data_IF_901517319876
#
_entry.id   IF_901517319876
#
_cell.length_a   1.000
_cell.length_b   1.000
_cell.length_c   1.000
_cell.angle_alpha   90.00
_cell.angle_beta   90.00
_cell.angle_gamma   90.00
#
_symmetry.space_group_name_H-M   'P 1'
#
loop_
_entity.id
_entity.type
_entity.pdbx_description
1 polymer ?
#
# COMPACT_ATOMS: atom_id res chain seq x y z
N UNK A 1 26.48 -17.40 -44.77
CA UNK A 1 27.01 -17.03 -43.14
C UNK A 1 25.77 -16.59 -42.61
N UNK A 2 25.66 -17.45 -41.91
CA UNK A 2 24.03 -16.95 -40.75
C UNK A 2 24.31 -15.73 -39.86
N UNK A 3 23.48 -14.94 -39.80
CA UNK A 3 23.69 -13.82 -38.41
C UNK A 3 24.22 -14.04 -37.26
N UNK A 4 23.51 -15.37 -36.50
CA UNK A 4 24.00 -16.11 -35.87
C UNK A 4 25.60 -16.25 -35.66
N UNK A 5 25.85 -16.86 -36.83
CA UNK A 5 27.82 -17.31 -36.64
C UNK A 5 28.23 -15.55 -36.83
N UNK A 6 28.05 -14.85 -37.46
CA UNK A 6 28.71 -13.53 -37.15
C UNK A 6 28.40 -13.12 -36.01
N UNK A 7 27.42 -13.02 -35.11
CA UNK A 7 27.35 -12.86 -33.81
C UNK A 7 28.20 -13.16 -32.93
N UNK A 8 28.32 -14.35 -32.96
CA UNK A 8 29.31 -15.37 -32.42
C UNK A 8 30.86 -15.01 -32.54
N UNK A 9 30.84 -15.02 -33.64
CA UNK A 9 32.08 -14.56 -34.01
C UNK A 9 32.68 -13.46 -33.06
N UNK A 10 31.60 -12.90 -32.91
CA UNK A 10 31.99 -11.02 -33.02
C UNK A 10 32.04 -10.86 -31.00
N UNK A 11 31.74 -12.25 -30.07
CA UNK A 11 31.38 -11.91 -28.98
C UNK A 11 30.22 -11.77 -28.35
N UNK A 12 29.34 -11.01 -29.37
CA UNK A 12 27.82 -10.67 -29.27
C UNK A 12 27.09 -11.16 -28.20
N UNK A 13 26.19 -10.84 -27.19
CA UNK A 13 25.64 -11.53 -25.92
C UNK A 13 24.06 -12.19 -26.73
N UNK A 14 23.84 -13.67 -27.50
CA UNK A 14 22.85 -13.95 -27.73
C UNK A 14 21.66 -14.52 -26.82
N UNK A 15 20.48 -14.06 -26.77
CA UNK A 15 19.59 -14.73 -25.59
C UNK A 15 19.21 -16.06 -25.91
N UNK A 16 19.27 -16.96 -24.89
CA UNK A 16 19.04 -18.25 -25.38
C UNK A 16 17.60 -18.79 -25.42
N UNK A 17 17.72 -19.58 -26.68
CA UNK A 17 16.57 -20.15 -27.48
C UNK A 17 16.06 -21.46 -26.40
N UNK A 18 14.53 -21.70 -25.93
CA UNK A 18 14.39 -22.37 -25.49
C UNK A 18 13.34 -23.49 -25.29
N UNK A 19 13.40 -23.61 -27.38
CA UNK A 19 12.51 -24.68 -28.02
C UNK A 19 11.44 -23.99 -28.77
N UNK A 20 10.56 -24.94 -29.07
CA UNK A 20 9.18 -24.18 -29.89
C UNK A 20 8.22 -25.09 -28.89
N UNK A 21 6.80 -24.53 -28.88
CA UNK A 21 5.90 -24.84 -28.49
C UNK A 21 4.82 -25.37 -29.00
N UNK A 22 3.94 -26.36 -29.33
CA UNK A 22 3.06 -27.31 -30.21
C UNK A 22 1.74 -26.11 -30.18
N UNK A 23 1.38 -25.21 -28.70
CA UNK A 23 0.48 -24.81 -28.65
C UNK A 23 0.48 -23.40 -27.90
N UNK A 24 -0.41 -22.39 -27.66
CA UNK A 24 -0.43 -21.26 -26.83
C UNK A 24 -0.99 -21.67 -25.19
N UNK A 25 -1.50 -22.95 -25.19
CA UNK A 25 -2.21 -23.39 -23.83
C UNK A 25 -0.47 -24.37 -23.28
N UNK A 26 -0.01 -25.06 -24.05
CA UNK A 26 1.24 -25.84 -23.81
C UNK A 26 2.38 -24.82 -23.19
N UNK A 27 2.64 -23.60 -23.84
CA UNK A 27 3.60 -22.58 -23.73
C UNK A 27 3.08 -22.06 -22.23
N UNK A 28 1.78 -21.65 -22.13
CA UNK A 28 0.95 -20.96 -20.93
C UNK A 28 1.61 -21.72 -19.53
N UNK A 29 1.03 -23.33 -20.16
CA UNK A 29 1.38 -23.69 -18.50
C UNK A 29 2.49 -24.38 -18.33
N UNK A 30 3.41 -23.98 -19.36
CA UNK A 30 4.93 -24.34 -18.87
C UNK A 30 5.54 -23.30 -18.20
N UNK A 31 4.94 -21.64 -18.93
CA UNK A 31 5.61 -20.35 -18.95
C UNK A 31 5.53 -19.91 -17.02
N UNK A 32 4.17 -19.95 -16.54
CA UNK A 32 3.03 -19.79 -15.61
C UNK A 32 3.60 -20.10 -14.23
N UNK A 33 3.88 -20.99 -13.85
CA UNK A 33 4.39 -21.97 -12.79
C UNK A 33 5.83 -21.65 -12.61
N UNK A 34 6.73 -21.29 -13.44
CA UNK A 34 8.44 -20.75 -13.62
C UNK A 34 8.39 -20.00 -11.91
N UNK A 35 9.09 -20.01 -11.90
CA UNK A 35 9.74 -18.85 -10.12
C UNK A 35 11.21 -18.31 -10.97
N UNK A 36 11.96 -17.46 -10.23
CA UNK A 36 12.93 -16.36 -10.49
C UNK A 36 13.27 -15.81 -12.15
N UNK A 37 12.01 -16.42 -13.00
CA UNK A 37 12.11 -15.75 -14.27
C UNK A 37 10.93 -14.74 -14.70
N UNK A 38 11.49 -13.55 -15.64
CA UNK A 38 10.03 -13.14 -16.00
C UNK A 38 9.36 -13.52 -17.17
N UNK A 39 10.06 -14.75 -17.70
CA UNK A 39 9.36 -15.31 -19.01
C UNK A 39 9.97 -15.03 -19.92
N UNK A 40 9.14 -15.32 -20.99
CA UNK A 40 9.62 -15.31 -22.40
C UNK A 40 9.41 -14.61 -23.70
N UNK A 41 10.28 -14.65 -24.21
CA UNK A 41 9.50 -14.09 -25.89
C UNK A 41 9.50 -14.78 -26.86
N UNK A 42 7.89 -14.73 -27.32
CA UNK A 42 7.84 -16.05 -28.39
C UNK A 42 7.63 -15.21 -30.05
N UNK A 43 7.96 -15.84 -30.49
CA UNK A 43 8.64 -15.42 -32.08
C UNK A 43 7.85 -16.19 -32.87
N UNK A 44 6.95 -15.35 -33.91
CA UNK A 44 6.61 -16.58 -35.04
C UNK A 44 7.17 -16.45 -36.51
N UNK A 45 7.27 -17.55 -37.13
CA UNK A 45 8.26 -17.36 -38.58
C UNK A 45 7.75 -15.61 -39.55
N UNK A 46 6.67 -15.29 -39.23
CA UNK A 46 5.92 -13.87 -39.87
C UNK A 46 6.53 -12.87 -38.96
N UNK A 47 7.71 -13.10 -38.28
CA UNK A 47 8.40 -11.98 -37.35
C UNK A 47 7.47 -11.53 -36.14
N UNK A 48 6.04 -11.85 -35.98
CA UNK A 48 5.45 -11.84 -34.79
C UNK A 48 6.15 -12.10 -33.66
N UNK A 49 5.87 -11.35 -32.00
CA UNK A 49 7.25 -11.21 -31.13
C UNK A 49 5.80 -10.90 -30.22
N UNK A 50 5.42 -12.15 -29.02
CA UNK A 50 4.92 -11.73 -28.01
C UNK A 50 5.07 -11.80 -26.35
N UNK A 51 5.57 -11.55 -25.24
CA UNK A 51 5.78 -11.44 -24.29
C UNK A 51 4.46 -12.64 -23.55
N UNK A 52 5.40 -13.66 -23.08
CA UNK A 52 4.65 -14.33 -22.13
C UNK A 52 5.23 -14.06 -21.05
N UNK A 53 4.48 -14.04 -19.65
CA UNK A 53 5.00 -13.48 -18.42
C UNK A 53 5.08 -14.73 -17.29
N UNK A 54 5.50 -14.94 -16.12
CA UNK A 54 5.77 -15.78 -15.21
C UNK A 54 4.90 -15.47 -14.32
N UNK A 55 3.59 -16.14 -13.86
CA UNK A 55 3.24 -15.52 -13.01
C UNK A 55 3.64 -15.15 -11.64
N UNK A 56 4.86 -15.66 -10.90
CA UNK A 56 5.53 -15.23 -9.91
C UNK A 56 6.10 -13.71 -10.24
N UNK A 57 6.17 -13.59 -11.52
CA UNK A 57 6.90 -12.30 -11.82
C UNK A 57 5.65 -11.27 -11.85
N UNK A 58 4.40 -11.18 -12.59
CA UNK A 58 3.68 -10.23 -12.12
C UNK A 58 3.08 -10.05 -10.74
N UNK A 59 3.22 -11.53 -10.11
CA UNK A 59 2.85 -11.17 -8.38
C UNK A 59 3.39 -9.74 -7.91
N UNK A 60 5.19 -9.81 -7.91
CA UNK A 60 6.35 -8.93 -7.56
C UNK A 60 5.66 -7.92 -7.96
N UNK A 61 5.93 -7.63 -9.12
CA UNK A 61 5.74 -6.67 -10.11
C UNK A 61 4.73 -5.51 -9.86
N UNK A 62 3.56 -6.52 -9.71
CA UNK A 62 1.93 -5.98 -8.93
C UNK A 62 2.26 -4.93 -7.59
N UNK A 63 3.16 -6.14 -6.62
CA UNK A 63 3.41 -5.82 -5.48
C UNK A 63 4.25 -4.24 -5.40
N UNK A 64 5.30 -4.49 -5.88
CA UNK A 64 6.67 -3.39 -6.24
C UNK A 64 5.42 -2.24 -6.55
N UNK A 65 4.84 -2.22 -7.47
CA UNK A 65 3.98 -0.92 -8.22
C UNK A 65 3.18 -0.34 -7.06
N UNK A 66 2.66 -1.74 -5.89
CA UNK A 66 1.71 -0.42 -5.07
C UNK A 66 2.01 0.29 -3.95
N UNK A 67 4.00 -1.16 -3.60
CA UNK A 67 4.49 0.09 -2.70
C UNK A 67 5.27 1.63 -3.00
N UNK A 68 4.99 1.99 -4.18
CA UNK A 68 5.35 3.37 -4.88
C UNK A 68 5.32 3.97 -4.21
N UNK A 69 3.75 4.12 -3.59
CA UNK A 69 2.79 5.33 -3.15
C UNK A 69 2.63 5.37 -1.38
N UNK A 70 2.82 6.07 -0.92
CA UNK A 70 3.04 6.02 0.67
C UNK A 70 1.49 5.62 0.52
N UNK A 71 0.28 6.59 0.22
CA UNK A 71 -0.88 5.98 0.31
C UNK A 71 -1.31 4.49 0.40
N UNK A 72 -0.59 3.94 -0.26
CA UNK A 72 -1.18 2.35 -0.95
C UNK A 72 -0.39 1.54 0.36
N UNK A 73 0.69 2.11 0.64
CA UNK A 73 1.66 1.18 1.83
C UNK A 73 0.54 1.38 3.54
N UNK A 74 0.02 2.67 3.44
CA UNK A 74 -1.10 2.70 4.26
C UNK A 74 -2.22 2.20 4.85
N UNK A 75 -3.00 1.68 3.19
CA UNK A 75 -3.90 1.12 2.43
C UNK A 75 -4.00 -0.40 3.00
N UNK A 76 -2.65 -0.74 2.54
CA UNK A 76 -2.02 -2.57 3.46
C UNK A 76 -2.06 -2.73 4.40
N UNK A 77 -1.31 -1.86 4.97
CA UNK A 77 -1.07 -2.02 6.58
C UNK A 77 -2.80 -1.50 7.36
N UNK A 78 -3.70 -0.41 7.25
CA UNK A 78 -4.62 -0.36 7.61
C UNK A 78 -6.06 -1.19 7.64
N UNK A 79 -5.58 -2.03 6.33
CA UNK A 79 -6.37 -3.40 5.75
C UNK A 79 -5.92 -4.60 5.83
N UNK A 80 -4.70 -4.72 7.21
CA UNK A 80 -4.23 -5.65 7.53
C UNK A 80 -3.66 -7.08 6.59
N UNK A 81 -3.74 -6.19 5.41
CA UNK A 81 -3.21 -6.97 4.12
C UNK A 81 -1.63 -6.89 3.78
N UNK A 82 -1.05 -6.68 4.49
CA UNK A 82 0.70 -6.24 4.49
C UNK A 82 1.13 -7.89 4.95
N UNK A 83 0.59 -8.86 5.03
CA UNK A 83 1.44 -9.68 5.55
C UNK A 83 1.32 -10.81 3.95
N UNK A 84 0.52 -11.03 3.58
CA UNK A 84 0.33 -11.03 1.80
C UNK A 84 1.32 -10.41 1.42
N UNK A 85 2.04 -9.35 1.08
CA UNK A 85 2.87 -8.61 0.80
C UNK A 85 4.15 -8.72 0.92
N UNK A 86 4.24 -9.06 2.34
CA UNK A 86 5.64 -8.95 2.81
C UNK A 86 7.01 -10.27 1.87
N UNK A 87 6.17 -11.51 1.81
CA UNK A 87 7.19 -12.62 1.44
C UNK A 87 7.39 -12.53 -0.67
N UNK A 88 6.97 -10.97 -0.96
CA UNK A 88 7.03 -11.01 -2.24
C UNK A 88 8.32 -9.79 -2.29
N UNK A 89 8.49 -8.67 -1.50
CA UNK A 89 9.42 -7.42 -1.38
C UNK A 89 10.88 -8.22 -0.82
N UNK A 90 11.56 -7.51 -1.71
CA UNK A 90 12.83 -7.69 -1.50
C UNK A 90 13.81 -6.87 -0.16
N UNK A 91 14.98 -7.26 0.39
CA UNK A 91 14.87 -6.59 1.82
C UNK A 91 14.83 -5.32 1.71
N UNK A 92 15.36 -4.75 0.87
CA UNK A 92 15.00 -3.06 0.72
C UNK A 92 13.89 -2.31 0.59
N UNK A 93 12.65 -2.92 -0.19
CA UNK A 93 11.50 -2.72 0.12
C UNK A 93 10.38 -2.89 1.63
N UNK A 94 11.39 -4.25 1.73
CA UNK A 94 10.68 -4.68 3.45
C UNK A 94 10.89 -3.83 4.44
N UNK A 95 12.09 -3.40 4.54
CA UNK A 95 12.72 -1.90 5.43
C UNK A 95 11.67 -0.82 5.37
N UNK A 96 11.47 -0.21 4.29
CA UNK A 96 10.83 0.45 3.94
C UNK A 96 9.24 0.69 3.81
N UNK A 97 8.54 -0.81 3.98
CA UNK A 97 7.57 -0.75 4.36
C UNK A 97 7.27 -0.49 6.05
N UNK A 98 8.26 -1.88 6.16
CA UNK A 98 8.08 -1.93 7.60
C UNK A 98 8.60 -0.74 8.54
N UNK A 99 9.64 0.34 8.25
CA UNK A 99 9.44 2.00 8.18
C UNK A 99 8.13 2.83 8.24
N UNK A 100 7.51 2.20 7.40
CA UNK A 100 6.31 3.34 7.44
C UNK A 100 5.69 2.91 8.24
N UNK A 101 5.31 1.59 8.55
CA UNK A 101 4.37 1.05 9.16
C UNK A 101 4.41 1.28 11.14
N UNK A 102 5.62 1.55 11.31
CA UNK A 102 6.49 2.23 12.18
C UNK A 102 5.84 3.66 12.60
N UNK A 103 6.46 4.12 11.77
CA UNK A 103 6.14 5.72 11.67
C UNK A 103 4.07 6.22 11.67
N UNK A 104 3.37 5.74 11.27
CA UNK A 104 2.29 5.26 10.99
C UNK A 104 1.77 4.86 12.21
N UNK A 105 2.04 4.02 12.81
CA UNK A 105 1.25 3.45 14.15
C UNK A 105 1.58 4.59 15.24
N UNK A 106 3.18 5.15 15.41
CA UNK A 106 3.27 6.51 16.09
C UNK A 106 2.28 7.42 15.84
N UNK A 107 1.73 7.68 14.60
CA UNK A 107 1.43 9.10 14.43
C UNK A 107 -0.43 8.73 14.88
N UNK A 108 -0.79 7.42 14.77
CA UNK A 108 -2.10 7.13 15.24
C UNK A 108 -2.02 7.16 16.66
N UNK A 109 -1.13 6.65 17.50
CA UNK A 109 -1.12 6.82 19.16
C UNK A 109 -0.95 8.25 19.43
N UNK A 110 -0.29 9.41 19.01
CA UNK A 110 -0.25 10.29 19.34
C UNK A 110 -1.62 11.01 19.11
N UNK A 111 -1.93 11.12 17.77
CA UNK A 111 -3.82 11.42 17.23
C UNK A 111 -5.10 11.30 18.48
N UNK A 112 -4.73 9.53 18.60
CA UNK A 112 -5.53 8.49 19.81
C UNK A 112 -5.04 9.63 21.17
N UNK A 113 -3.95 9.67 21.47
CA UNK A 113 -3.62 10.45 22.64
C UNK A 113 -3.90 11.95 23.06
N UNK A 114 -3.97 12.40 21.85
CA UNK A 114 -4.72 14.10 21.63
C UNK A 114 -5.80 14.17 21.93
N UNK A 115 -6.79 13.24 21.52
CA UNK A 115 -8.40 13.10 21.19
C UNK A 115 -8.65 12.96 23.02
N UNK A 116 -7.92 11.56 23.65
CA UNK A 116 -8.03 11.28 24.70
C UNK A 116 -8.11 12.86 25.75
N UNK A 117 -6.66 13.47 25.69
CA UNK A 117 -6.87 14.54 26.42
C UNK A 117 -7.58 15.81 26.12
N UNK A 118 -8.46 15.72 24.86
CA UNK A 118 -9.16 16.81 24.59
C UNK A 118 -10.71 16.28 25.51
N UNK A 119 -10.94 14.84 25.13
CA UNK A 119 -12.53 14.54 25.80
C UNK A 119 -11.81 14.78 27.68
N UNK A 120 -10.91 14.91 28.19
CA UNK A 120 -10.46 14.69 29.84
C UNK A 120 -10.93 16.40 29.32
N UNK A 121 -10.30 17.20 28.62
CA UNK A 121 -10.54 18.69 29.23
C UNK A 121 -11.37 18.95 28.73
N UNK A 122 -12.26 18.21 28.15
CA UNK A 122 -13.91 19.05 27.79
C UNK A 122 -14.95 18.47 28.89
N UNK A 123 -14.42 17.72 29.57
CA UNK A 123 -14.97 16.65 30.90
C UNK A 123 -15.03 17.89 32.08
N UNK A 124 -14.07 18.21 32.10
CA UNK A 124 -13.01 18.72 33.29
C UNK A 124 -13.81 20.35 33.23
N UNK A 125 -14.00 21.11 32.09
CA UNK A 125 -14.35 22.34 31.79
C UNK A 125 -16.29 22.58 31.87
N UNK A 126 -16.71 21.15 31.44
CA UNK A 126 -18.21 21.53 30.70
C UNK A 126 -18.92 20.24 30.81
N UNK A 127 -17.97 19.17 31.92
CA UNK A 127 -18.58 18.11 32.20
C UNK A 127 -19.13 17.50 31.10
N UNK A 128 -20.63 16.43 31.15
CA UNK A 128 -21.05 15.69 30.00
C UNK A 128 -22.41 16.39 29.41
N UNK A 129 -21.92 18.11 29.33
CA UNK A 129 -22.78 19.13 28.67
C UNK A 129 -23.02 19.37 27.24
N UNK A 130 -23.02 18.08 26.03
CA UNK A 130 -23.17 18.43 25.03
C UNK A 130 -23.03 19.57 23.90
N UNK A 131 -24.15 20.66 24.76
CA UNK A 131 -24.27 21.87 24.19
C UNK A 131 -23.04 22.88 24.54
N UNK A 132 -22.85 22.85 25.67
CA UNK A 132 -21.33 23.81 26.48
C UNK A 132 -20.25 23.31 25.38
N UNK A 133 -19.97 21.99 25.29
CA UNK A 133 -19.00 21.45 24.68
C UNK A 133 -18.70 22.14 23.35
N UNK A 134 -19.67 21.58 22.96
CA UNK A 134 -20.11 22.29 21.17
C UNK A 134 -20.06 23.90 21.12
N UNK A 135 -20.20 24.55 21.76
CA UNK A 135 -20.56 25.61 22.00
C UNK A 135 -19.23 26.79 22.25
N UNK A 136 -18.63 25.65 23.29
CA UNK A 136 -17.19 26.64 24.11
C UNK A 136 -16.50 26.04 23.81
N UNK A 137 -16.01 24.55 23.64
CA UNK A 137 -15.07 24.03 23.51
C UNK A 137 -14.41 23.76 22.19
N UNK A 138 -15.51 23.14 21.22
CA UNK A 138 -15.14 22.90 20.12
C UNK A 138 -14.79 24.09 18.74
N UNK A 139 -15.02 25.21 18.70
CA UNK A 139 -14.51 26.46 18.45
C UNK A 139 -13.01 26.81 18.70
N UNK A 140 -12.55 26.32 19.86
CA UNK A 140 -10.96 26.51 19.75
C UNK A 140 -10.09 25.09 19.70
N UNK A 141 -11.17 24.20 18.90
CA UNK A 141 -9.82 22.91 18.84
C UNK A 141 -9.30 23.55 17.39
N UNK A 142 -7.86 22.77 17.51
CA UNK A 142 -7.05 23.32 16.39
C UNK A 142 -7.57 22.13 14.62
N UNK A 143 -7.75 20.94 15.07
CA UNK A 143 -8.53 20.40 14.21
C UNK A 143 -10.05 20.08 14.37
N UNK A 144 -10.91 20.94 13.66
CA UNK A 144 -12.36 20.39 14.24
C UNK A 144 -12.84 18.99 13.58
N UNK A 145 -12.31 18.39 12.98
CA UNK A 145 -12.58 17.00 12.86
C UNK A 145 -12.53 16.19 14.24
N UNK A 146 -11.82 16.60 15.08
CA UNK A 146 -11.55 16.45 16.50
C UNK A 146 -12.77 16.00 17.53
N UNK A 147 -13.65 17.01 16.76
CA UNK A 147 -15.19 17.01 17.53
C UNK A 147 -15.68 15.98 17.25
N UNK A 148 -15.58 15.39 16.03
CA UNK A 148 -16.62 13.62 15.98
C UNK A 148 -15.88 12.87 16.94
N UNK A 149 -14.80 12.80 17.28
CA UNK A 149 -14.08 11.88 18.51
C UNK A 149 -14.90 11.86 19.82
N UNK A 150 -14.30 13.57 20.29
CA UNK A 150 -14.81 13.71 21.62
C UNK A 150 -15.96 13.36 21.90
N UNK A 151 -17.38 13.80 20.65
CA UNK A 151 -18.45 13.21 20.61
C UNK A 151 -18.95 11.79 21.16
N UNK A 152 -17.90 11.29 20.15
CA UNK A 152 -18.00 9.43 20.41
C UNK A 152 -17.47 9.41 21.34
N UNK A 153 -16.36 9.41 22.14
CA UNK A 153 -16.09 9.14 23.07
C UNK A 153 -16.74 9.51 24.21
N UNK A 154 -17.71 10.64 24.45
CA UNK A 154 -19.19 10.87 25.47
C UNK A 154 -20.00 9.99 25.38
N UNK A 155 -19.97 9.39 24.08
CA UNK A 155 -21.06 8.43 23.61
C UNK A 155 -20.61 7.07 24.20
N UNK A 156 -19.74 7.06 24.64
CA UNK A 156 -18.98 5.58 25.23
C UNK A 156 -18.31 4.73 23.86
N UNK A 157 -18.13 5.50 22.77
CA UNK A 157 -17.23 4.55 22.00
C UNK A 157 -15.97 4.67 21.76
N UNK A 158 -15.31 3.42 21.56
CA UNK A 158 -13.49 3.55 21.66
C UNK A 158 -12.67 4.82 20.78
N UNK A 159 -12.31 5.54 20.89
CA UNK A 159 -11.45 6.31 20.12
C UNK A 159 -10.32 5.84 19.21
N UNK A 160 -9.38 4.79 19.46
CA UNK A 160 -8.77 4.13 18.48
C UNK A 160 -9.36 3.44 17.70
N UNK A 161 -10.82 2.85 17.99
CA UNK A 161 -11.44 2.06 16.76
C UNK A 161 -11.89 2.99 15.85
N UNK A 162 -13.06 4.33 16.24
CA UNK A 162 -13.01 5.61 15.50
C UNK A 162 -12.22 6.17 14.57
N UNK A 163 -10.78 6.15 15.37
CA UNK A 163 -10.05 6.95 13.94
C UNK A 163 -9.41 5.56 13.06
N UNK A 164 -9.17 4.38 13.28
CA UNK A 164 -9.03 3.49 12.52
C UNK A 164 -9.54 3.64 11.25
N UNK A 165 -11.08 3.27 11.72
CA UNK A 165 -12.36 2.96 11.10
C UNK A 165 -12.16 4.69 9.88
N UNK A 166 -11.96 5.86 10.38
CA UNK A 166 -11.68 6.96 9.38
C UNK A 166 -10.59 6.94 8.55
N UNK A 167 -9.46 6.49 9.11
CA UNK A 167 -8.14 6.17 8.22
C UNK A 167 -8.57 5.41 7.06
N UNK A 168 -9.34 4.13 7.24
CA UNK A 168 -9.09 2.87 6.31
C UNK A 168 -10.34 4.22 5.64
N UNK A 169 -11.43 4.64 5.55
CA UNK A 169 -12.18 5.59 4.13
C UNK A 169 -11.17 6.46 4.12
N UNK A 170 -10.17 6.90 4.70
CA UNK A 170 -9.61 8.19 3.65
C UNK A 170 -8.52 7.95 2.80
N UNK A 171 -7.75 6.86 3.13
CA UNK A 171 -6.64 6.29 2.12
C UNK A 171 -7.20 5.65 0.77
N UNK A 172 -8.79 5.35 1.02
CA UNK A 172 -8.97 5.56 -0.48
C UNK A 172 -9.29 6.25 -1.86
N UNK A 173 -9.00 7.63 -1.13
CA UNK A 173 -8.72 9.07 -2.14
C UNK A 173 -7.93 9.50 -1.52
N UNK A 174 -7.29 9.76 -2.53
CA UNK A 174 -6.04 10.79 -2.27
C UNK A 174 -6.06 11.69 -1.45
N UNK A 175 -6.94 12.88 -1.94
CA UNK A 175 -7.28 14.25 -1.53
C UNK A 175 -7.25 13.97 0.33
N UNK A 176 -8.43 12.95 0.23
CA UNK A 176 -8.78 12.62 1.86
C UNK A 176 -7.09 12.00 2.59
N UNK A 177 -6.53 11.01 1.45
CA UNK A 177 -5.32 10.85 1.88
C UNK A 177 -4.12 12.00 2.58
N UNK A 178 -4.34 12.67 1.66
CA UNK A 178 -3.31 14.75 2.39
C UNK A 178 -3.54 15.26 3.41
N UNK A 179 -4.97 15.03 3.43
CA UNK A 179 -5.81 15.51 4.78
C UNK A 179 -5.50 14.65 6.16
N UNK A 180 -5.81 13.78 5.59
CA UNK A 180 -5.41 12.12 6.87
C UNK A 180 -3.93 12.49 7.43
N UNK A 181 -2.65 12.73 6.17
CA UNK A 181 -1.57 12.92 7.26
C UNK A 181 -1.23 14.31 7.67
N UNK A 182 -1.67 15.36 7.43
CA UNK A 182 -2.30 16.98 8.26
C UNK A 182 -2.87 16.86 9.24
N UNK A 183 -3.51 15.88 9.38
CA UNK A 183 -4.37 15.40 10.83
C UNK A 183 -3.39 14.75 11.89
N UNK A 184 -3.09 13.63 11.22
CA UNK A 184 -1.81 13.14 12.11
C UNK A 184 -0.46 13.74 12.29
N UNK A 185 -0.85 15.20 11.93
CA UNK A 185 0.80 15.66 11.99
C UNK A 185 2.36 15.26 11.62
N UNK A 186 2.14 14.21 10.64
CA UNK A 186 2.81 12.97 10.04
C UNK A 186 3.31 13.34 7.99
#
# INVERSE_FOLDING_TARGET
MDIIDLIREHDIPVVKTHGTFVSATALLEFTRPLEGVEGFVVSWPDGHKVKVKAEQYLRIHKVKDLIRTERHIAALILNEELDDVLPLLDDKDHEKVHDYGHQLKIAIDVVVSRIDGLVMLARTFHGDNRKEIALNFVPNLRFKEDARFIFGALDGRDIREEVLKKLIVDVGNTNKYLHMKEWLEW
#
